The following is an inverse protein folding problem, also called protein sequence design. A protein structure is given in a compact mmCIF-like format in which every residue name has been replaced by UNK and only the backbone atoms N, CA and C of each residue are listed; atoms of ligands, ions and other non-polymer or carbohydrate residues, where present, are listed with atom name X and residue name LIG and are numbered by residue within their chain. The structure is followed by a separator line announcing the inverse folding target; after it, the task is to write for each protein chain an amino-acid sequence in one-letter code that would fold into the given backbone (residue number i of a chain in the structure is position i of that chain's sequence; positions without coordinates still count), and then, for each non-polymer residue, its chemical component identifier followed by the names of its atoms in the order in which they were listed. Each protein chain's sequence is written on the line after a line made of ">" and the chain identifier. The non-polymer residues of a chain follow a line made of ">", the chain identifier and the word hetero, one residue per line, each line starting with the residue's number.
data_IF_684557773222
#
_entry.id   IF_684557773222
#
_cell.length_a   1.000
_cell.length_b   1.000
_cell.length_c   1.000
_cell.angle_alpha   90.00
_cell.angle_beta   90.00
_cell.angle_gamma   90.00
#
_symmetry.space_group_name_H-M   'P 1'
#
loop_
_entity.id
_entity.type
_entity.pdbx_description
1 polymer ?
#
# COMPACT_ATOMS: atom_id res chain seq x y z
N UNK A 1 -6.51 -3.73 -17.32
CA UNK A 1 -6.43 -4.52 -16.43
C UNK A 1 -7.70 -4.42 -15.45
N UNK A 2 -8.15 -5.23 -15.04
CA UNK A 2 -9.07 -5.30 -14.45
C UNK A 2 -8.91 -5.66 -13.55
N UNK A 3 -9.76 -4.92 -11.78
CA UNK A 3 -10.00 -5.89 -10.34
C UNK A 3 -9.34 -7.41 -10.44
N UNK A 4 -8.26 -8.06 -9.70
CA UNK A 4 -8.32 -9.34 -9.64
C UNK A 4 -8.96 -10.28 -8.28
N UNK A 5 -9.96 -9.10 -7.18
CA UNK A 5 -10.41 -9.51 -6.72
C UNK A 5 -9.88 -9.05 -5.23
N UNK A 6 -10.84 -9.27 -4.05
CA UNK A 6 -10.66 -8.74 -2.45
C UNK A 6 -9.91 -10.16 -1.84
N UNK A 7 -8.97 -10.14 -1.41
CA UNK A 7 -8.36 -11.54 -0.64
C UNK A 7 -8.35 -10.91 1.04
N UNK A 8 -8.12 -12.38 1.71
CA UNK A 8 -7.69 -12.01 3.35
C UNK A 8 -6.21 -11.48 3.74
N UNK A 9 -6.66 -10.47 4.44
CA UNK A 9 -5.55 -10.32 5.29
C UNK A 9 -3.90 -11.40 5.14
N UNK A 10 -4.51 -12.72 5.26
CA UNK A 10 -3.43 -13.98 5.03
C UNK A 10 -2.81 -14.25 3.70
N UNK A 11 -4.36 -14.48 2.89
CA UNK A 11 -3.89 -14.83 1.53
C UNK A 11 -3.19 -13.73 0.71
N UNK A 12 -2.77 -12.54 1.55
CA UNK A 12 -2.36 -11.31 0.54
C UNK A 12 -0.98 -11.58 1.12
N UNK A 13 -0.71 -11.69 2.67
CA UNK A 13 0.91 -12.43 3.04
C UNK A 13 1.21 -12.88 2.64
N UNK A 14 0.46 -14.15 2.10
CA UNK A 14 1.62 -15.30 1.30
C UNK A 14 1.81 -14.74 0.00
N UNK A 15 0.95 -13.86 -0.97
CA UNK A 15 1.54 -13.53 -1.76
C UNK A 15 3.04 -12.38 -1.66
N UNK A 16 3.51 -11.69 -0.38
CA UNK A 16 4.01 -11.04 -0.02
C UNK A 16 5.42 -11.87 -0.04
N UNK A 17 5.26 -12.60 0.48
CA UNK A 17 6.35 -14.17 0.83
C UNK A 17 6.83 -14.60 -0.96
N UNK A 18 5.91 -14.29 -2.05
CA UNK A 18 6.18 -14.78 -3.43
C UNK A 18 7.20 -13.84 -3.72
N UNK A 19 7.36 -12.27 -2.92
CA UNK A 19 7.68 -11.33 -3.93
C UNK A 19 6.61 -10.10 -4.66
N UNK A 20 5.14 -10.18 -3.95
CA UNK A 20 4.46 -9.02 -4.39
C UNK A 20 5.04 -8.44 -3.64
N UNK A 21 4.69 -7.22 -4.32
CA UNK A 21 4.62 -5.74 -3.91
C UNK A 21 3.59 -5.30 -2.77
N UNK A 22 3.44 -5.06 -1.45
CA UNK A 22 2.42 -4.55 -0.87
C UNK A 22 2.64 -2.73 -1.11
N UNK A 23 1.52 -2.28 -1.69
CA UNK A 23 1.25 -0.84 -1.78
C UNK A 23 0.28 -0.14 -0.83
N UNK A 24 0.59 0.48 -0.16
CA UNK A 24 0.43 1.08 1.29
C UNK A 24 -0.40 2.47 0.99
N UNK A 25 -1.92 2.51 0.80
CA UNK A 25 -2.59 3.72 0.13
C UNK A 25 -3.09 4.91 0.70
N UNK A 26 -3.05 4.28 2.31
CA UNK A 26 -3.89 5.49 3.47
C UNK A 26 -2.49 6.35 3.59
N UNK A 27 -3.35 7.74 4.01
CA UNK A 27 -2.93 9.13 4.24
C UNK A 27 -1.11 9.37 5.92
N UNK A 28 -0.35 9.68 4.93
CA UNK A 28 0.51 10.12 5.85
C UNK A 28 0.10 10.69 6.91
N UNK A 29 -1.07 10.98 7.63
CA UNK A 29 -0.84 10.88 9.22
C UNK A 29 -1.51 9.48 9.62
N UNK A 30 -2.13 8.62 8.44
CA UNK A 30 -1.80 7.47 9.23
C UNK A 30 -1.01 6.76 9.61
N UNK A 31 -0.42 6.73 8.46
CA UNK A 31 1.10 6.04 9.13
C UNK A 31 1.84 6.61 10.22
N UNK A 32 1.86 8.14 10.27
CA UNK A 32 2.10 8.48 11.34
C UNK A 32 1.72 7.97 12.65
N UNK A 33 0.24 7.97 12.71
CA UNK A 33 -0.15 7.91 14.18
C UNK A 33 -0.82 6.88 14.50
N UNK A 34 -0.62 5.52 13.21
CA UNK A 34 -1.23 4.15 13.39
C UNK A 34 0.04 3.54 13.44
N UNK A 35 0.59 3.58 12.35
CA UNK A 35 2.18 2.85 12.47
C UNK A 35 1.94 2.49 10.72
N UNK A 36 2.61 1.38 10.26
CA UNK A 36 3.34 0.80 9.34
C UNK A 36 3.78 -0.33 9.14
N UNK A 37 2.88 -1.43 8.24
CA UNK A 37 3.31 -2.69 8.79
C UNK A 37 4.69 -2.99 8.71
N UNK A 38 5.09 -4.21 9.18
CA UNK A 38 6.06 -4.96 9.58
C UNK A 38 6.45 -5.80 8.54
N UNK A 39 6.95 -5.37 6.95
CA UNK A 39 7.82 -6.73 6.26
C UNK A 39 9.01 -6.94 5.79
N UNK A 40 9.53 -6.93 7.19
CA UNK A 40 11.07 -7.47 7.09
C UNK A 40 11.20 -8.83 6.78
N UNK A 41 10.07 -9.74 6.91
CA UNK A 41 10.26 -11.24 6.39
C UNK A 41 9.87 -11.71 4.90
N UNK A 42 9.56 -10.34 4.47
CA UNK A 42 9.13 -10.30 2.69
C UNK A 42 10.37 -10.09 2.00
N UNK A 43 10.34 -10.30 0.48
CA UNK A 43 11.00 -9.70 -0.21
C UNK A 43 11.36 -8.39 -0.59
N UNK A 44 10.52 -7.68 -0.57
CA UNK A 44 10.02 -6.17 -0.82
C UNK A 44 9.02 -5.57 0.65
N UNK A 45 10.09 -3.90 0.25
CA UNK A 45 9.64 -3.05 1.18
C UNK A 45 8.43 -2.91 0.65
N UNK A 46 7.45 -2.20 1.46
CA UNK A 46 5.62 -1.91 1.27
C UNK A 46 6.04 -0.39 0.34
N UNK A 47 5.55 -0.05 -0.42
CA UNK A 47 5.46 1.17 -1.14
C UNK A 47 4.44 1.86 -0.73
N UNK A 48 4.55 3.34 -0.37
CA UNK A 48 3.65 4.33 0.46
C UNK A 48 3.18 5.51 -0.59
N UNK A 49 2.07 5.01 -0.87
CA UNK A 49 1.50 5.91 -1.82
C UNK A 49 0.22 6.29 -1.79
N UNK A 50 -0.21 7.40 -0.69
CA UNK A 50 -1.59 7.40 -0.65
C UNK A 50 -2.04 8.24 -1.84
N UNK A 51 -3.11 8.08 -1.73
CA UNK A 51 -4.28 8.04 -2.35
C UNK A 51 -5.03 9.31 -2.65
N UNK A 52 -5.16 9.60 -1.01
CA UNK A 52 -5.70 10.94 -0.88
C UNK A 52 -4.75 11.98 0.35
N UNK A 53 -5.02 13.77 0.30
CA UNK A 53 -4.33 13.80 0.63
C UNK A 53 -5.33 14.70 2.19
N UNK A 54 -4.44 15.16 3.19
CA UNK A 54 -5.40 15.57 3.99
C UNK A 54 -7.19 15.97 3.34
N UNK A 55 -8.08 15.89 4.14
CA UNK A 55 -8.95 16.54 3.77
C UNK A 55 -9.98 15.76 2.70
N UNK A 56 -9.50 14.36 1.99
CA UNK A 56 -9.89 13.20 1.32
C UNK A 56 -9.81 14.07 -0.35
N UNK A 57 -8.88 14.81 -0.31
CA UNK A 57 -8.36 15.30 -1.62
C UNK A 57 -7.48 14.22 -2.33
N UNK A 58 -8.05 14.05 -3.49
CA UNK A 58 -6.91 12.95 -4.36
C UNK A 58 -5.86 13.40 -4.69
N UNK A 59 -4.78 12.49 -4.32
CA UNK A 59 -3.56 13.08 -4.49
C UNK A 59 -3.16 13.46 -6.18
N UNK A 60 -2.67 14.38 -6.54
CA UNK A 60 -2.45 14.71 -7.82
C UNK A 60 -1.80 13.68 -8.46
N UNK A 61 -2.22 13.19 -9.86
CA UNK A 61 -1.08 12.43 -10.61
C UNK A 61 -0.50 13.46 -11.15
N UNK A 62 0.86 12.75 -10.19
CA UNK A 62 2.00 12.68 -10.98
C UNK A 62 2.62 12.05 -12.63
N UNK A 63 2.01 13.05 -13.37
CA UNK A 63 2.49 12.90 -14.86
C UNK A 63 4.12 12.20 -14.93
N UNK A 64 4.48 11.14 -14.34
CA UNK A 64 5.83 10.56 -14.74
C UNK A 64 5.92 10.51 -15.78
N UNK A 65 6.94 11.47 -16.76
CA UNK A 65 7.67 11.68 -17.23
C UNK A 65 8.80 10.58 -17.98
#
# INVERSE_FOLDING_TARGET
>A
MSYAGDLSPHDAWAKLEQGAILVDVRTEGEWAHIGIPDTKATENDPLFIQWNLAGGIPTPVSSKS
#
